data_IF_045227115235
#
_entry.id   IF_045227115235
#
_cell.length_a   1.000
_cell.length_b   1.000
_cell.length_c   1.000
_cell.angle_alpha   90.00
_cell.angle_beta   90.00
_cell.angle_gamma   90.00
#
_symmetry.space_group_name_H-M   'P 1'
#
loop_
_entity.id
_entity.type
_entity.pdbx_description
1 polymer ?
#
# COMPACT_ATOMS: atom_id res chain seq x y z
N UNK A 1 -12.78 16.05 -11.44
CA UNK A 1 -11.62 16.47 -10.59
C UNK A 1 -10.93 15.93 -9.85
N UNK A 2 -9.51 15.89 -9.79
CA UNK A 2 -8.93 14.50 -9.13
C UNK A 2 -7.99 15.61 -7.67
N UNK A 3 -8.43 14.86 -6.72
CA UNK A 3 -8.13 15.56 -5.47
C UNK A 3 -6.82 14.32 -5.37
N UNK A 4 -5.23 14.83 -5.83
CA UNK A 4 -4.81 14.32 -4.88
C UNK A 4 -4.27 14.41 -3.35
N UNK A 5 -4.56 13.67 -2.58
CA UNK A 5 -4.68 13.55 -1.60
C UNK A 5 -3.19 13.95 -1.50
N UNK A 6 -2.51 15.48 -1.06
CA UNK A 6 -0.71 15.53 -0.51
C UNK A 6 -0.65 15.53 0.52
N UNK A 7 0.34 15.06 1.34
CA UNK A 7 0.52 15.24 2.83
C UNK A 7 0.99 16.57 3.30
N UNK A 8 0.85 17.67 2.23
CA UNK A 8 0.66 19.02 3.10
C UNK A 8 -0.77 19.27 3.22
N UNK A 9 -1.69 18.90 2.53
CA UNK A 9 -3.37 19.42 3.07
C UNK A 9 -3.60 18.69 4.37
N UNK A 10 -2.71 17.77 5.19
CA UNK A 10 -3.07 17.32 6.78
C UNK A 10 -2.67 18.72 7.07
N UNK A 11 -3.50 19.09 8.36
CA UNK A 11 -2.58 19.53 9.64
C UNK A 11 -2.07 19.14 10.66
N UNK A 12 -0.94 18.63 10.52
CA UNK A 12 -0.35 17.77 11.77
C UNK A 12 -0.32 17.78 12.58
N UNK A 13 -0.03 19.28 13.31
CA UNK A 13 0.64 19.40 14.27
C UNK A 13 -0.96 19.48 15.00
N UNK A 14 -2.00 20.30 14.36
CA UNK A 14 -3.44 20.00 15.11
C UNK A 14 -4.23 18.62 15.31
N UNK A 15 -3.40 17.92 14.54
CA UNK A 15 -3.54 16.27 14.62
C UNK A 15 -3.28 15.57 15.70
N UNK A 16 -1.95 15.89 15.85
CA UNK A 16 -1.52 15.42 17.01
C UNK A 16 -1.72 16.17 18.57
N UNK A 17 -2.16 17.61 18.05
CA UNK A 17 -2.63 18.48 19.57
C UNK A 17 -4.03 17.43 20.27
N UNK A 18 -4.73 17.19 18.96
CA UNK A 18 -6.03 16.38 19.42
C UNK A 18 -5.87 15.17 20.17
N UNK A 19 -5.26 14.51 19.45
CA UNK A 19 -4.77 12.53 19.80
C UNK A 19 -4.19 12.99 21.17
N UNK A 20 -3.20 13.94 21.54
CA UNK A 20 -2.64 14.15 22.57
C UNK A 20 -3.68 14.81 23.78
N UNK A 21 -4.72 15.21 23.28
CA UNK A 21 -5.92 16.30 24.23
C UNK A 21 -6.75 15.30 24.91
N UNK A 22 -6.66 13.90 23.75
CA UNK A 22 -7.83 13.03 24.29
C UNK A 22 -6.90 11.62 24.14
N UNK A 23 -6.31 11.12 23.79
CA UNK A 23 -5.88 10.06 24.13
C UNK A 23 -5.24 9.72 25.70
N UNK A 24 -4.08 10.85 25.98
CA UNK A 24 -3.46 11.28 27.21
C UNK A 24 -4.45 11.02 28.42
N UNK A 25 -5.57 12.00 28.56
CA UNK A 25 -6.15 11.99 29.65
C UNK A 25 -7.02 10.89 30.34
N UNK A 26 -7.49 10.29 29.09
CA UNK A 26 -8.03 8.88 28.73
C UNK A 26 -7.37 8.05 29.17
N UNK A 27 -6.18 7.58 28.93
CA UNK A 27 -5.41 6.81 29.39
C UNK A 27 -4.95 7.16 31.02
N UNK A 28 -4.43 7.79 31.44
CA UNK A 28 -4.14 8.66 32.66
C UNK A 28 -5.57 7.80 33.88
N UNK A 29 -6.77 8.22 33.40
CA UNK A 29 -8.19 8.29 33.70
C UNK A 29 -8.26 6.60 34.14
N UNK A 30 -8.67 5.82 32.84
CA UNK A 30 -8.59 4.50 32.71
C UNK A 30 -7.56 3.30 33.48
N UNK A 31 -6.03 3.74 33.16
CA UNK A 31 -4.75 2.56 33.42
C UNK A 31 -4.13 2.77 35.03
N UNK A 32 -3.99 4.80 35.02
CA UNK A 32 -3.80 4.88 36.17
C UNK A 32 -4.38 5.12 37.05
N UNK A 33 -5.54 5.33 37.26
CA UNK A 33 -6.54 5.44 38.15
C UNK A 33 -6.72 6.70 38.99
N UNK A 34 -6.17 8.01 38.03
CA UNK A 34 -6.23 8.60 38.48
C UNK A 34 -6.65 9.85 39.38
N UNK A 35 -8.13 9.34 39.04
CA UNK A 35 -9.58 10.06 39.26
C UNK A 35 -10.32 8.80 40.59
N UNK A 36 -9.76 7.81 40.91
CA UNK A 36 -10.51 7.04 41.80
C UNK A 36 -10.67 5.54 40.97
N UNK A 37 -11.67 4.63 41.81
CA UNK A 37 -11.94 3.14 41.25
C UNK A 37 -13.24 3.67 40.24
N UNK A 38 -13.03 2.53 38.43
CA UNK A 38 -13.12 2.84 38.39
C UNK A 38 -14.67 2.66 37.60
N UNK A 39 -15.65 3.24 37.56
CA UNK A 39 -16.86 3.41 37.55
C UNK A 39 -17.42 3.28 35.97
N UNK A 40 -18.35 2.20 35.98
CA UNK A 40 -19.09 2.26 34.45
C UNK A 40 -19.63 3.25 33.48
N UNK A 41 -19.41 4.41 34.09
CA UNK A 41 -20.17 5.44 33.14
C UNK A 41 -18.77 6.38 32.80
N UNK A 42 -17.52 5.61 33.48
CA UNK A 42 -16.58 6.83 33.25
C UNK A 42 -16.02 5.46 32.03
N UNK A 43 -15.79 4.79 32.04
CA UNK A 43 -15.78 3.69 30.96
C UNK A 43 -16.20 4.07 29.58
N UNK A 44 -17.85 4.22 29.95
CA UNK A 44 -18.69 4.90 28.47
C UNK A 44 -17.98 5.95 27.99
N UNK A 45 -17.94 6.94 29.08
CA UNK A 45 -17.49 8.43 28.21
C UNK A 45 -15.93 8.13 27.58
N UNK A 46 -15.09 7.03 27.74
CA UNK A 46 -13.87 7.18 27.41
C UNK A 46 -14.26 6.13 26.21
N UNK A 47 -15.15 5.77 26.12
CA UNK A 47 -15.57 4.75 24.64
C UNK A 47 -16.36 6.16 23.99
N UNK A 48 -17.10 6.95 24.16
CA UNK A 48 -17.75 8.01 23.23
C UNK A 48 -16.16 9.19 22.93
N UNK A 49 -15.58 9.40 23.71
CA UNK A 49 -14.45 9.96 23.50
C UNK A 49 -13.63 9.50 22.21
N UNK A 50 -13.11 8.26 22.48
CA UNK A 50 -12.11 7.62 21.45
C UNK A 50 -13.00 6.81 19.97
N UNK A 51 -14.25 6.65 20.38
CA UNK A 51 -14.54 6.15 18.99
C UNK A 51 -16.08 7.09 18.33
N UNK A 52 -16.15 8.47 18.98
CA UNK A 52 -17.37 9.61 18.28
C UNK A 52 -16.22 10.45 18.42
N UNK A 53 -15.52 11.42 19.18
CA UNK A 53 -15.52 12.62 19.51
C UNK A 53 -13.54 13.05 19.08
N UNK A 54 -12.93 11.60 18.89
CA UNK A 54 -11.86 12.04 18.43
C UNK A 54 -11.62 12.02 17.01
N UNK A 55 -12.63 10.90 16.28
CA UNK A 55 -12.81 10.62 15.07
C UNK A 55 -13.15 11.68 14.53
N UNK A 56 -14.55 12.63 14.81
CA UNK A 56 -15.04 13.76 14.54
C UNK A 56 -13.96 14.97 14.48
N UNK A 57 -12.95 15.29 15.48
CA UNK A 57 -12.15 16.01 15.66
C UNK A 57 -10.98 15.90 14.67
N UNK A 58 -10.46 14.82 14.05
CA UNK A 58 -9.82 14.22 13.37
C UNK A 58 -10.59 14.60 12.01
N UNK A 59 -11.40 14.47 11.92
CA UNK A 59 -11.86 14.39 10.15
C UNK A 59 -12.46 16.06 9.77
N UNK A 60 -12.94 16.77 11.10
CA UNK A 60 -12.84 17.91 10.45
C UNK A 60 -11.71 18.91 10.72
N UNK A 61 -11.07 18.85 11.49
CA UNK A 61 -10.28 19.96 12.09
C UNK A 61 -8.71 19.36 11.73
N UNK A 62 -8.52 17.58 11.36
CA UNK A 62 -7.20 17.30 10.60
C UNK A 62 -6.84 17.85 9.24
N UNK A 63 -7.86 18.03 8.40
CA UNK A 63 -8.23 17.91 7.24
C UNK A 63 -8.45 19.24 6.63
N UNK A 64 -7.38 19.82 5.54
CA UNK A 64 -7.62 21.36 5.08
C UNK A 64 -8.19 21.46 4.20
N UNK A 65 -8.96 20.10 3.45
CA UNK A 65 -10.59 19.91 2.39
C UNK A 65 -10.63 19.14 2.83
N UNK A 66 -11.89 18.96 2.15
CA UNK A 66 -13.26 17.78 2.27
C UNK A 66 -12.82 16.49 1.73
N UNK A 67 -12.72 15.64 2.69
CA UNK A 67 -12.12 14.36 2.94
C UNK A 67 -13.57 13.63 2.33
N UNK A 68 -12.90 12.07 1.68
CA UNK A 68 -14.21 10.82 1.79
C UNK A 68 -14.88 10.84 2.71
N UNK A 69 -15.99 10.42 3.21
CA UNK A 69 -16.55 9.92 4.66
C UNK A 69 -16.41 8.29 5.06
N UNK A 70 -15.76 7.48 3.85
CA UNK A 70 -14.64 6.35 4.27
C UNK A 70 -13.69 6.99 5.26
N UNK A 71 -13.23 7.81 5.37
CA UNK A 71 -11.95 7.50 6.10
C UNK A 71 -12.32 8.34 7.46
N UNK A 72 -13.31 8.87 8.02
CA UNK A 72 -14.40 9.23 9.07
C UNK A 72 -14.31 7.58 9.82
N UNK A 73 -15.00 6.64 8.90
CA UNK A 73 -15.43 5.24 9.14
C UNK A 73 -14.15 4.82 9.26
N UNK A 74 -13.02 4.64 8.81
CA UNK A 74 -11.57 4.57 9.33
C UNK A 74 -11.35 4.94 10.59
N UNK A 75 -11.05 6.63 10.79
CA UNK A 75 -10.86 6.38 12.44
C UNK A 75 -11.78 6.21 13.17
N UNK A 76 -13.17 6.18 13.23
CA UNK A 76 -13.95 5.33 14.02
C UNK A 76 -13.57 3.79 14.37
N UNK A 77 -12.91 2.62 12.94
CA UNK A 77 -12.61 2.00 13.91
C UNK A 77 -11.63 1.84 14.33
N UNK A 78 -10.46 2.46 14.09
CA UNK A 78 -9.20 2.71 15.00
C UNK A 78 -8.96 2.92 15.97
N UNK A 79 -10.63 4.35 16.37
CA UNK A 79 -10.89 4.36 18.65
C UNK A 79 -11.47 3.49 18.58
N UNK A 80 -12.10 2.87 17.85
CA UNK A 80 -12.42 2.02 18.73
C UNK A 80 -11.52 0.42 19.50
N UNK A 81 -10.58 0.29 18.43
CA UNK A 81 -9.34 -0.69 18.75
C UNK A 81 -9.02 -0.24 19.83
N UNK A 82 -8.44 1.44 20.18
CA UNK A 82 -7.63 2.12 21.49
C UNK A 82 -8.53 2.03 21.89
N UNK A 83 -9.97 2.55 22.23
CA UNK A 83 -11.01 2.27 23.42
C UNK A 83 -10.93 0.68 24.01
N UNK A 84 -10.64 -0.26 23.03
CA UNK A 84 -10.56 -1.88 23.25
C UNK A 84 -9.24 -2.41 24.41
N UNK A 85 -8.20 -1.47 23.78
CA UNK A 85 -6.87 -1.42 24.56
C UNK A 85 -6.59 -0.32 25.99
N UNK A 86 -7.62 0.69 26.14
CA UNK A 86 -6.85 1.39 26.64
C UNK A 86 -8.13 0.81 27.78
N UNK A 87 -9.42 0.72 28.18
CA UNK A 87 -10.34 0.09 29.09
C UNK A 87 -9.80 -0.75 29.61
N UNK A 88 -9.83 -0.79 31.18
CA UNK A 88 -9.12 -2.24 31.78
C UNK A 88 -10.68 -3.19 31.98
N UNK A 89 -10.75 -4.78 32.07
CA UNK A 89 -11.19 -5.38 31.85
C UNK A 89 -12.52 -5.68 33.30
N UNK A 90 -12.31 -4.85 34.34
CA UNK A 90 -12.79 -4.46 35.42
C UNK A 90 -14.20 -4.30 35.11
N UNK A 91 -14.36 -3.32 34.48
CA UNK A 91 -15.64 -1.93 34.25
C UNK A 91 -16.53 -2.98 33.50
N UNK A 92 -17.16 -4.35 34.50
CA UNK A 92 -17.55 -5.41 33.30
C UNK A 92 -19.25 -5.06 33.11
N UNK A 93 -20.06 -4.23 33.63
CA UNK A 93 -21.78 -4.28 33.12
C UNK A 93 -22.00 -3.69 31.73
N UNK A 94 -21.07 -2.96 31.15
CA UNK A 94 -21.15 -1.79 29.72
C UNK A 94 -20.31 -2.35 28.85
N UNK A 95 -18.77 -3.29 29.20
CA UNK A 95 -17.94 -3.41 28.50
C UNK A 95 -18.20 -4.58 27.69
N UNK A 96 -19.56 -5.54 28.01
CA UNK A 96 -19.44 -6.56 27.07
C UNK A 96 -19.91 -6.38 26.00
N UNK A 97 -21.06 -5.79 25.88
CA UNK A 97 -21.59 -4.86 24.69
C UNK A 97 -20.89 -4.14 23.78
N UNK A 98 -19.50 -3.78 24.55
CA UNK A 98 -18.46 -2.90 23.50
C UNK A 98 -17.55 -4.06 22.95
N UNK A 99 -17.39 -5.04 23.88
CA UNK A 99 -16.20 -6.37 22.88
C UNK A 99 -17.08 -6.87 21.99
N UNK A 100 -18.38 -7.00 22.36
CA UNK A 100 -18.75 -7.28 21.00
C UNK A 100 -19.01 -6.84 20.12
N UNK A 101 -19.45 -5.72 19.96
CA UNK A 101 -19.40 -4.82 19.23
C UNK A 101 -18.34 -4.90 18.35
N UNK A 102 -16.89 -4.67 19.06
CA UNK A 102 -15.83 -4.61 18.04
C UNK A 102 -15.21 -6.25 17.51
N UNK A 103 -15.75 -7.09 18.13
CA UNK A 103 -15.78 -8.68 17.28
C UNK A 103 -16.84 -8.33 15.98
N UNK A 104 -18.00 -8.16 15.89
CA UNK A 104 -18.65 -8.06 15.20
C UNK A 104 -18.30 -7.08 13.88
N UNK A 105 -17.63 -5.69 14.11
CA UNK A 105 -17.17 -4.96 13.10
C UNK A 105 -15.82 -5.82 12.37
N UNK A 106 -15.02 -6.38 13.32
CA UNK A 106 -13.74 -7.28 12.63
C UNK A 106 -14.68 -8.42 11.59
N UNK A 107 -15.39 -9.04 11.89
CA UNK A 107 -16.22 -9.85 11.38
C UNK A 107 -17.15 -9.31 10.02
N UNK A 108 -17.37 -8.17 10.14
CA UNK A 108 -17.83 -7.21 8.64
C UNK A 108 -17.20 -7.34 7.69
N UNK A 109 -15.73 -6.85 8.62
CA UNK A 109 -14.62 -6.79 7.46
C UNK A 109 -13.95 -7.50 6.86
N UNK A 110 -13.67 -8.84 8.00
CA UNK A 110 -13.33 -10.32 7.30
C UNK A 110 -14.08 -10.87 6.07
N UNK A 111 -15.72 -10.53 6.37
CA UNK A 111 -17.21 -11.48 4.98
C UNK A 111 -16.70 -9.95 4.03
N UNK A 112 -16.16 -8.99 4.58
CA UNK A 112 -16.52 -7.72 2.94
C UNK A 112 -14.81 -8.03 2.37
N UNK A 113 -13.73 -8.40 3.07
CA UNK A 113 -12.67 -8.71 2.39
C UNK A 113 -12.57 -10.42 1.85
N UNK A 114 -13.60 -11.29 2.27
CA UNK A 114 -13.64 -12.25 1.49
C UNK A 114 -14.99 -12.53 0.48
N UNK A 115 -15.47 -11.50 0.57
CA UNK A 115 -15.98 -11.28 -0.70
C UNK A 115 -15.46 -10.35 -1.92
N UNK A 116 -14.75 -9.63 -1.90
CA UNK A 116 -14.06 -9.09 -2.50
C UNK A 116 -12.41 -10.11 -2.87
N UNK A 117 -12.03 -10.97 -2.22
CA UNK A 117 -11.82 -12.49 -2.76
C UNK A 117 -11.93 -13.09 -3.38
N UNK A 118 -13.59 -13.77 -2.93
CA UNK A 118 -14.47 -14.17 -4.01
C UNK A 118 -14.45 -14.00 -5.43
N UNK A 119 -15.30 -12.34 -5.28
CA UNK A 119 -14.88 -11.89 -6.69
C UNK A 119 -13.57 -11.72 -7.38
N UNK A 120 -12.71 -11.29 -7.25
CA UNK A 120 -11.48 -11.49 -7.78
C UNK A 120 -11.25 -13.11 -8.09
N UNK A 121 -10.93 -14.08 -7.16
CA UNK A 121 -11.57 -15.61 -7.78
C UNK A 121 -12.21 -15.52 -9.20
N UNK A 122 -13.19 -15.71 -8.83
CA UNK A 122 -14.37 -15.87 -10.29
C UNK A 122 -14.21 -14.95 -11.12
N UNK A 123 -13.44 -14.09 -11.04
CA UNK A 123 -12.75 -12.76 -12.62
C UNK A 123 -11.38 -14.01 -12.83
N UNK A 124 -11.27 -14.53 -12.42
CA UNK A 124 -9.68 -15.54 -12.74
C UNK A 124 -9.67 -16.12 -14.01
N UNK A 125 -10.68 -16.68 -14.53
CA UNK A 125 -10.73 -17.86 -15.54
C UNK A 125 -10.80 -16.40 -16.76
N UNK A 126 -12.07 -15.83 -16.39
CA UNK A 126 -11.83 -14.38 -17.49
C UNK A 126 -10.48 -13.75 -17.82
N UNK A 127 -9.66 -13.33 -16.76
CA UNK A 127 -8.44 -13.05 -17.23
C UNK A 127 -7.55 -13.79 -17.31
N UNK A 128 -7.59 -15.21 -17.53
CA UNK A 128 -7.03 -16.09 -18.20
C UNK A 128 -7.00 -16.07 -19.92
N UNK A 129 -8.46 -16.09 -19.78
CA UNK A 129 -9.33 -15.97 -21.35
C UNK A 129 -8.47 -14.72 -22.23
N UNK A 130 -8.64 -13.08 -21.26
CA UNK A 130 -8.21 -12.00 -22.11
C UNK A 130 -6.68 -12.10 -22.05
N UNK A 131 -6.09 -12.45 -21.09
CA UNK A 131 -4.74 -13.12 -21.17
C UNK A 131 -3.88 -13.97 -22.83
N UNK A 132 -4.67 -15.13 -22.84
CA UNK A 132 -4.57 -16.26 -23.88
C UNK A 132 -4.33 -15.32 -25.14
N UNK A 133 -5.69 -14.28 -25.36
CA UNK A 133 -6.13 -12.98 -26.34
C UNK A 133 -4.80 -12.17 -27.15
N UNK A 134 -4.52 -11.28 -25.65
CA UNK A 134 -3.59 -10.60 -25.51
C UNK A 134 -2.24 -10.71 -25.71
N UNK A 135 -1.86 -12.01 -25.59
CA UNK A 135 -0.79 -12.62 -25.77
C UNK A 135 -0.39 -12.49 -27.50
N UNK A 136 -1.71 -13.19 -28.14
CA UNK A 136 -2.08 -13.73 -29.53
C UNK A 136 -1.22 -11.95 -30.43
N UNK A 137 -1.58 -11.01 -29.58
CA UNK A 137 -1.19 -9.60 -30.38
C UNK A 137 -0.16 -8.46 -30.07
N UNK A 138 0.31 -9.05 -28.50
CA UNK A 138 1.59 -8.55 -27.78
C UNK A 138 2.47 -9.27 -27.26
N UNK A 139 3.47 -9.36 -27.34
CA UNK A 139 4.67 -10.28 -27.33
C UNK A 139 5.40 -10.19 -25.66
N UNK A 140 5.19 -9.26 -24.72
CA UNK A 140 5.37 -8.72 -23.89
C UNK A 140 4.93 -9.10 -22.88
N UNK A 141 5.23 -10.19 -22.14
CA UNK A 141 4.43 -10.49 -20.89
C UNK A 141 3.94 -9.53 -20.01
N UNK A 142 4.25 -8.55 -19.83
CA UNK A 142 4.29 -7.03 -19.14
C UNK A 142 2.83 -6.33 -19.54
N UNK A 143 3.15 -5.95 -20.72
CA UNK A 143 1.92 -5.74 -21.78
C UNK A 143 0.76 -6.42 -21.93
N UNK A 144 1.06 -7.99 -22.42
CA UNK A 144 -0.38 -8.37 -22.37
C UNK A 144 -0.88 -8.85 -21.25
N UNK A 145 -0.49 -9.22 -20.25
CA UNK A 145 -1.01 -9.07 -18.99
C UNK A 145 -1.53 -7.78 -18.11
N UNK A 146 -1.43 -6.44 -18.17
CA UNK A 146 -1.38 -5.21 -18.23
C UNK A 146 -2.33 -5.36 -19.04
N UNK A 147 -3.11 -5.52 -20.30
CA UNK A 147 -3.65 -5.51 -20.91
C UNK A 147 -5.44 -6.43 -20.28
N UNK A 148 -4.96 -7.37 -19.93
CA UNK A 148 -5.93 -8.48 -19.55
C UNK A 148 -6.57 -8.18 -18.14
N UNK A 149 -5.59 -7.25 -17.68
CA UNK A 149 -6.07 -6.63 -15.74
C UNK A 149 -6.97 -5.85 -16.44
N UNK A 150 -6.76 -4.94 -17.69
CA UNK A 150 -7.90 -3.80 -17.42
C UNK A 150 -8.96 -4.17 -18.25
N UNK A 151 -8.91 -5.13 -19.42
CA UNK A 151 -10.04 -5.65 -19.63
C UNK A 151 -10.84 -6.49 -18.56
N UNK A 152 -10.52 -7.52 -18.15
CA UNK A 152 -10.68 -8.18 -16.86
C UNK A 152 -11.60 -7.20 -15.78
N UNK A 153 -10.96 -6.02 -15.22
CA UNK A 153 -11.23 -5.58 -14.11
C UNK A 153 -11.40 -4.13 -14.55
N UNK A 154 -11.87 -4.15 -15.63
CA UNK A 154 -12.92 -2.90 -16.00
C UNK A 154 -14.25 -2.51 -15.41
N UNK A 155 -14.16 -1.89 -14.45
CA UNK A 155 -15.32 -1.54 -13.82
C UNK A 155 -15.65 0.04 -13.89
N UNK A 156 -17.31 -0.18 -14.98
CA UNK A 156 -17.93 1.03 -15.55
C UNK A 156 -17.99 1.83 -14.62
N UNK A 157 -16.75 1.91 -13.51
CA UNK A 157 -17.33 3.31 -12.84
C UNK A 157 -16.72 4.11 -12.67
N UNK A 158 -16.91 5.59 -13.22
CA UNK A 158 -15.94 6.71 -14.04
C UNK A 158 -15.19 7.42 -12.61
N UNK A 159 -15.53 6.98 -11.30
CA UNK A 159 -14.63 7.41 -10.79
C UNK A 159 -13.63 6.36 -9.68
N UNK A 160 -13.11 5.25 -10.21
CA UNK A 160 -11.99 4.11 -9.66
C UNK A 160 -11.09 4.31 -10.96
N UNK A 161 -10.47 5.23 -11.48
CA UNK A 161 -9.16 5.60 -11.46
C UNK A 161 -7.81 4.84 -10.75
N UNK A 162 -8.05 5.11 -9.69
CA UNK A 162 -7.01 4.69 -8.98
C UNK A 162 -6.72 3.51 -8.99
N UNK A 163 -7.61 2.45 -8.77
CA UNK A 163 -7.55 0.66 -8.81
C UNK A 163 -6.71 0.81 -10.10
N UNK A 164 -7.52 1.22 -10.82
CA UNK A 164 -6.56 0.39 -12.30
C UNK A 164 -4.98 1.36 -12.08
N UNK A 165 -4.64 2.07 -11.79
CA UNK A 165 -3.03 1.98 -11.38
C UNK A 165 -2.17 0.99 -10.55
N UNK A 166 -3.26 0.80 -9.38
CA UNK A 166 -2.47 0.31 -8.21
C UNK A 166 -2.61 -1.40 -8.76
N UNK A 167 -3.19 -1.52 -9.75
CA UNK A 167 -3.78 -3.29 -10.29
C UNK A 167 -2.10 -3.05 -11.62
N UNK A 168 -1.77 -1.87 -12.30
CA UNK A 168 -0.68 -1.93 -13.12
C UNK A 168 0.09 -1.65 -12.31
N UNK A 169 0.42 -1.00 -10.79
CA UNK A 169 1.55 -1.69 -10.40
C UNK A 169 2.21 -2.93 -9.53
N UNK A 170 1.05 -3.91 -9.44
CA UNK A 170 0.97 -4.72 -9.00
C UNK A 170 1.33 -5.45 -10.34
N UNK A 171 0.52 -6.02 -11.57
CA UNK A 171 1.20 -5.84 -13.17
C UNK A 171 2.93 -5.95 -12.92
N UNK A 172 3.27 -4.82 -12.83
CA UNK A 172 4.32 -4.74 -13.06
C UNK A 172 5.52 -5.72 -12.19
N UNK A 173 5.07 -5.91 -10.54
CA UNK A 173 5.97 -6.93 -9.98
C UNK A 173 5.57 -8.54 -9.97
N UNK A 174 4.25 -8.35 -10.47
CA UNK A 174 4.17 -9.69 -10.96
C UNK A 174 5.12 -10.25 -12.53
N UNK A 175 5.16 -9.08 -13.23
CA UNK A 175 6.29 -9.19 -14.61
C UNK A 175 7.80 -9.23 -14.04
N UNK A 176 8.07 -8.83 -13.05
CA UNK A 176 9.60 -8.50 -12.34
C UNK A 176 9.75 -9.94 -11.98
N UNK A 177 8.83 -10.67 -10.77
CA UNK A 177 9.22 -11.87 -10.93
C UNK A 177 8.59 -13.11 -11.91
N UNK A 178 8.27 -12.66 -12.72
CA UNK A 178 8.15 -13.39 -14.05
C UNK A 178 9.06 -13.72 -14.80
N UNK A 179 9.80 -12.32 -14.80
CA UNK A 179 10.95 -12.62 -15.84
C UNK A 179 12.17 -13.06 -14.93
N UNK A 180 12.53 -12.61 -13.18
CA UNK A 180 13.56 -13.02 -12.94
C UNK A 180 13.29 -15.10 -12.94
N UNK A 181 12.07 -15.23 -12.35
CA UNK A 181 12.37 -16.50 -12.33
C UNK A 181 11.98 -17.95 -13.87
N UNK A 182 10.50 -17.48 -14.54
CA UNK A 182 10.16 -18.45 -15.54
C UNK A 182 10.65 -17.54 -16.71
N UNK A 183 11.86 -16.45 -16.84
CA UNK A 183 11.97 -16.51 -18.52
C UNK A 183 13.02 -16.86 -18.95
N UNK A 184 14.19 -17.44 -18.13
CA UNK A 184 15.63 -18.04 -18.29
C UNK A 184 15.50 -19.07 -19.17
N UNK A 185 14.28 -19.81 -19.49
CA UNK A 185 14.20 -21.00 -20.50
C UNK A 185 13.38 -20.55 -21.55
N UNK A 186 13.43 -19.47 -21.91
CA UNK A 186 12.40 -19.16 -23.36
C UNK A 186 13.38 -18.66 -24.21
N UNK A 187 13.04 -19.60 -25.41
CA UNK A 187 13.74 -19.26 -26.46
C UNK A 187 13.46 -18.19 -27.12
N UNK A 188 14.28 -17.34 -27.66
CA UNK A 188 14.08 -15.89 -28.26
C UNK A 188 13.42 -16.30 -29.71
N UNK A 189 12.02 -15.93 -29.95
CA UNK A 189 11.08 -16.68 -30.89
C UNK A 189 11.50 -16.00 -32.11
N UNK A 190 12.43 -17.03 -33.30
CA UNK A 190 11.91 -16.89 -34.79
C UNK A 190 10.95 -15.71 -35.28
N UNK A 191 10.64 -14.72 -36.03
CA UNK A 191 9.53 -13.90 -36.80
C UNK A 191 9.36 -15.55 -37.76
N UNK A 192 7.61 -15.72 -38.19
CA UNK A 192 7.70 -16.87 -39.00
C UNK A 192 7.89 -16.43 -40.23
N UNK A 193 8.32 -16.98 -40.91
CA UNK A 193 9.12 -16.98 -42.51
C UNK A 193 8.17 -16.05 -43.59
N UNK A 194 8.73 -14.06 -43.48
CA UNK A 194 8.05 -13.61 -44.31
C UNK A 194 7.66 -12.38 -43.48
N UNK A 195 7.86 -12.31 -41.92
CA UNK A 195 7.05 -10.73 -41.22
C UNK A 195 8.66 -9.91 -40.89
N UNK A 196 9.89 -10.71 -40.61
CA UNK A 196 11.02 -10.04 -40.39
C UNK A 196 11.91 -10.86 -40.38
N UNK A 197 13.65 -9.77 -39.54
CA UNK A 197 14.15 -10.43 -38.92
C UNK A 197 13.91 -10.33 -37.67
N UNK A 198 14.65 -11.39 -37.20
CA UNK A 198 14.88 -11.04 -35.59
C UNK A 198 15.97 -10.84 -35.39
N UNK A 199 16.32 -9.53 -34.49
CA UNK A 199 17.98 -9.21 -34.08
C UNK A 199 17.82 -9.29 -32.79
N UNK A 200 18.77 -10.38 -32.33
CA UNK A 200 19.35 -10.59 -30.89
C UNK A 200 20.43 -9.28 -30.73
N UNK A 201 20.26 -8.22 -29.81
CA UNK A 201 20.80 -7.09 -28.95
C UNK A 201 22.49 -7.66 -28.56
N UNK A 202 22.80 -9.20 -28.12
CA UNK A 202 23.86 -9.84 -27.21
C UNK A 202 24.32 -10.64 -27.79
N UNK A 203 23.75 -11.43 -28.88
CA UNK A 203 24.58 -12.51 -29.62
C UNK A 203 25.62 -11.84 -30.43
N UNK A 204 25.58 -10.77 -31.40
CA UNK A 204 26.64 -10.43 -32.53
C UNK A 204 26.72 -8.90 -32.17
N UNK A 205 26.68 -8.38 -30.70
CA UNK A 205 26.74 -6.56 -30.88
C UNK A 205 27.94 -6.38 -30.19
N UNK A 206 28.55 -5.47 -30.52
CA UNK A 206 30.20 -5.09 -29.47
C UNK A 206 29.56 -4.75 -28.08
N UNK A 207 28.16 -4.56 -27.84
CA UNK A 207 27.65 -4.13 -26.53
C UNK A 207 28.35 -5.01 -25.55
N UNK A 208 28.66 -6.15 -25.27
CA UNK A 208 29.58 -6.66 -24.41
C UNK A 208 30.92 -6.12 -24.15
N UNK A 209 31.35 -5.96 -25.00
CA UNK A 209 32.99 -5.20 -25.39
C UNK A 209 32.83 -3.56 -24.55
N UNK A 210 31.76 -2.80 -24.99
CA UNK A 210 31.61 -1.58 -24.14
C UNK A 210 31.18 -1.87 -22.65
N UNK A 211 30.54 -2.56 -22.56
CA UNK A 211 30.20 -2.70 -21.60
C UNK A 211 31.52 -3.21 -20.39
N UNK A 212 32.08 -4.23 -20.96
CA UNK A 212 33.57 -4.20 -20.37
C UNK A 212 34.14 -3.61 -20.07
N UNK A 213 34.61 -2.29 -21.08
CA UNK A 213 35.71 -1.32 -21.23
C UNK A 213 34.71 -0.06 -19.78
N UNK A 214 33.85 0.00 -19.84
CA UNK A 214 32.53 1.08 -18.95
C UNK A 214 33.22 0.54 -17.34
N UNK A 215 32.88 -0.66 -17.19
CA UNK A 215 32.95 -1.36 -16.05
C UNK A 215 34.59 -1.08 -15.45
N UNK A 216 35.30 -1.53 -16.57
CA UNK A 216 37.05 -1.69 -16.29
C UNK A 216 37.12 -0.16 -15.91
N UNK A 217 36.69 0.78 -17.22
CA UNK A 217 37.13 2.22 -16.33
C UNK A 217 36.39 2.65 -15.25
N UNK A 218 35.18 2.28 -14.91
CA UNK A 218 34.91 2.79 -13.64
C UNK A 218 35.61 2.23 -12.30
N UNK A 219 36.12 1.35 -12.52
CA UNK A 219 37.11 0.60 -11.50
C UNK A 219 38.34 1.17 -11.23
N UNK A 220 38.69 1.45 -12.70
CA UNK A 220 40.03 2.35 -12.72
C UNK A 220 39.46 3.77 -11.60
N UNK A 221 39.16 4.48 -12.39
CA UNK A 221 38.82 5.89 -11.59
C UNK A 221 38.23 5.74 -10.16
N UNK A 222 37.34 4.84 -9.90
CA UNK A 222 37.48 4.96 -8.58
C UNK A 222 38.84 4.73 -7.71
N UNK A 223 39.75 3.43 -8.42
CA UNK A 223 41.12 3.67 -7.62
C UNK A 223 41.86 5.24 -7.40
N UNK A 224 41.62 5.50 -8.56
CA UNK A 224 42.16 6.62 -8.76
C UNK A 224 41.80 7.90 -7.92
N UNK A 225 40.77 8.01 -7.92
CA UNK A 225 40.22 8.90 -6.79
C UNK A 225 40.48 8.97 -5.61
N UNK A 226 40.37 7.50 -5.13
CA UNK A 226 40.88 7.24 -3.62
C UNK A 226 42.06 7.59 -3.81
N UNK A 227 42.93 7.33 -4.50
CA UNK A 227 44.45 7.38 -4.44
C UNK A 227 44.89 8.76 -4.47
N UNK A 228 44.09 9.69 -5.40
CA UNK A 228 44.00 11.21 -5.42
C UNK A 228 43.62 11.82 -3.72
N UNK A 229 42.55 11.30 -3.64
CA UNK A 229 42.03 11.35 -1.99
C UNK A 229 43.50 11.39 -0.91
N UNK A 230 43.87 10.25 -0.81
CA UNK A 230 44.57 9.73 -0.05
C UNK A 230 46.09 10.60 0.30
N UNK A 231 46.38 10.94 -1.32
CA UNK A 231 47.37 12.33 -1.29
C UNK A 231 46.99 13.73 -0.94
N UNK A 232 45.66 13.94 -0.30
CA UNK A 232 45.90 15.38 -0.33
C UNK A 232 45.14 15.32 1.26
N UNK A 233 44.51 14.13 1.79
CA UNK A 233 43.61 14.49 3.03
C UNK A 233 43.97 12.78 3.49
N UNK A 234 44.51 12.59 4.65
CA UNK A 234 44.60 11.23 5.85
C UNK A 234 43.20 10.83 6.35
N UNK A 235 42.33 12.10 6.30
CA UNK A 235 40.92 11.83 7.22
C UNK A 235 39.98 11.70 5.93
N UNK A 236 39.82 11.63 4.71
CA UNK A 236 39.21 11.26 3.95
C UNK A 236 38.81 10.19 2.58
N UNK A 237 40.27 9.67 2.59
CA UNK A 237 40.75 8.18 2.11
C UNK A 237 40.36 6.88 3.27
#
# INVERSE_FOLDING_TARGET
MTASFSLNEIAWKRMLFFLFLIILPNYLVMQVQLVGPIDDYVGLGTALDLIVILPLLLYFFGFKKRVSRVILVGFMFWGLLLANWIIPQQADGYLSYFNHSVIMLEALVIIIELVLLIAVFKRLPLLIENYKIAKETRYHFLSSFTHAIQQTFSFKINHITKFQSILRVLATDIAAIYYSLFSWRKKALVIPEGQGRAFSFHKDGSYLGVFILLVHAMTIEIIAVHVMVAMYSHTLA
#
